data_IF_577626367889
#
_entry.id   IF_577626367889
#
_cell.length_a   1.000
_cell.length_b   1.000
_cell.length_c   1.000
_cell.angle_alpha   90.00
_cell.angle_beta   90.00
_cell.angle_gamma   90.00
#
_symmetry.space_group_name_H-M   'P 1'
#
loop_
_entity.id
_entity.type
_entity.pdbx_description
1 polymer ?
#
# COMPACT_ATOMS: atom_id res chain seq x y z
N UNK A 1 -2.21 -31.12 -13.78
CA UNK A 1 -1.03 -31.48 -14.52
C UNK A 1 -0.15 -30.61 -13.75
N UNK A 2 1.04 -30.62 -13.81
CA UNK A 2 2.20 -29.79 -13.57
C UNK A 2 2.01 -28.28 -14.10
N UNK A 3 2.02 -26.92 -13.62
CA UNK A 3 2.05 -25.89 -14.42
C UNK A 3 3.20 -25.54 -15.23
N UNK A 4 4.34 -26.08 -15.71
CA UNK A 4 5.23 -26.28 -16.46
C UNK A 4 4.23 -26.46 -17.95
N UNK A 5 3.15 -27.19 -17.90
CA UNK A 5 2.80 -27.78 -19.08
C UNK A 5 1.33 -26.85 -19.78
N UNK A 6 1.60 -25.66 -18.94
CA UNK A 6 0.13 -24.68 -19.54
C UNK A 6 1.52 -23.62 -20.28
N UNK A 7 0.34 -23.45 -21.93
CA UNK A 7 0.73 -22.90 -22.59
C UNK A 7 1.61 -21.44 -22.42
N UNK A 8 1.10 -21.24 -21.29
CA UNK A 8 1.83 -19.14 -20.35
C UNK A 8 2.97 -19.32 -19.95
N UNK A 9 2.82 -20.85 -19.31
CA UNK A 9 3.96 -21.00 -18.07
C UNK A 9 5.34 -20.05 -18.31
N UNK A 10 5.65 -19.93 -19.17
CA UNK A 10 6.87 -19.10 -18.97
C UNK A 10 6.70 -17.81 -18.86
N UNK A 11 5.59 -17.21 -19.21
CA UNK A 11 4.93 -15.23 -19.85
C UNK A 11 4.78 -15.66 -18.04
N UNK A 12 3.52 -16.52 -17.65
CA UNK A 12 3.50 -15.63 -16.29
C UNK A 12 4.82 -15.67 -15.31
N UNK A 13 6.17 -16.98 -15.47
CA UNK A 13 6.87 -16.92 -14.69
C UNK A 13 7.93 -15.58 -14.55
N UNK A 14 7.88 -15.12 -15.72
CA UNK A 14 8.78 -13.49 -16.53
C UNK A 14 7.27 -12.45 -15.59
N UNK A 15 6.66 -12.44 -16.06
CA UNK A 15 5.77 -11.57 -15.39
C UNK A 15 6.19 -11.47 -13.94
N UNK A 16 5.68 -13.00 -13.14
CA UNK A 16 5.72 -12.49 -11.58
C UNK A 16 7.60 -12.41 -11.21
N UNK A 17 8.41 -12.41 -12.03
CA UNK A 17 9.90 -12.37 -11.79
C UNK A 17 9.91 -10.49 -12.15
N UNK A 18 9.34 -9.66 -12.96
CA UNK A 18 9.08 -8.41 -13.30
C UNK A 18 8.28 -7.97 -12.16
N UNK A 19 7.74 -8.59 -11.59
CA UNK A 19 6.44 -7.94 -10.20
C UNK A 19 7.13 -7.52 -9.03
N UNK A 20 7.89 -8.73 -8.62
CA UNK A 20 8.82 -8.48 -7.87
C UNK A 20 9.87 -7.49 -7.87
N UNK A 21 10.43 -6.81 -9.25
CA UNK A 21 11.77 -6.19 -9.45
C UNK A 21 10.80 -4.80 -9.20
N UNK A 22 9.95 -4.27 -9.31
CA UNK A 22 8.55 -3.38 -10.03
C UNK A 22 8.47 -2.79 -8.02
N UNK A 23 7.92 -4.21 -7.45
CA UNK A 23 7.85 -4.40 -5.78
C UNK A 23 8.67 -3.28 -4.76
N UNK A 24 10.19 -4.37 -5.16
CA UNK A 24 11.15 -4.56 -4.91
C UNK A 24 12.01 -2.69 -4.79
N UNK A 25 12.01 -2.08 -6.34
CA UNK A 25 12.03 -0.89 -6.54
C UNK A 25 11.24 0.33 -5.64
N UNK A 26 9.78 -0.56 -5.57
CA UNK A 26 8.91 0.76 -4.37
C UNK A 26 9.60 0.86 -3.23
N UNK A 27 9.69 -0.39 -2.72
CA UNK A 27 10.18 -0.58 -1.43
C UNK A 27 11.17 0.36 -1.22
N UNK A 28 12.50 0.29 -2.19
CA UNK A 28 13.43 1.35 -2.07
C UNK A 28 13.10 2.28 -1.69
N UNK A 29 11.88 3.15 -2.08
CA UNK A 29 11.58 4.79 -2.41
C UNK A 29 10.23 4.93 -1.37
N UNK A 30 10.57 3.76 -0.64
CA UNK A 30 9.90 3.96 1.06
C UNK A 30 8.13 3.60 0.95
N UNK A 31 7.98 2.71 -0.01
CA UNK A 31 6.68 2.13 -0.04
C UNK A 31 6.13 1.43 1.82
N UNK A 32 5.25 1.65 2.41
CA UNK A 32 4.79 1.44 3.60
C UNK A 32 4.17 -0.35 3.27
N UNK A 33 4.67 -1.11 3.38
CA UNK A 33 4.06 -2.49 3.17
C UNK A 33 2.77 -2.54 4.58
N UNK A 34 1.86 -1.64 4.41
CA UNK A 34 0.71 -1.63 5.60
C UNK A 34 -0.07 -2.52 4.67
N UNK A 35 -0.68 -3.72 5.51
CA UNK A 35 -1.63 -5.01 5.68
C UNK A 35 -2.88 -4.07 5.87
N UNK A 36 -3.44 -4.26 5.15
CA UNK A 36 -4.97 -3.84 4.88
C UNK A 36 -6.24 -5.25 4.68
N UNK A 37 -6.65 -5.33 5.75
CA UNK A 37 -7.52 -6.52 6.02
C UNK A 37 -8.46 -6.39 4.78
N UNK A 38 -8.64 -7.48 3.79
CA UNK A 38 -9.73 -7.63 2.52
C UNK A 38 -10.73 -8.08 3.19
N UNK A 39 -11.95 -7.73 3.40
CA UNK A 39 -13.03 -9.22 4.23
C UNK A 39 -13.71 -8.87 2.75
N UNK A 40 -14.25 -10.19 2.39
CA UNK A 40 -15.14 -11.37 1.78
C UNK A 40 -16.59 -11.35 2.34
N UNK A 41 -17.42 -10.77 2.06
CA UNK A 41 -18.65 -11.61 2.25
C UNK A 41 -19.65 -12.28 1.40
N UNK A 42 -19.94 -13.52 1.74
CA UNK A 42 -20.39 -14.58 1.08
C UNK A 42 -21.65 -14.55 1.35
N UNK A 43 -22.51 -14.41 0.61
CA UNK A 43 -24.72 -13.70 0.79
C UNK A 43 -25.01 -14.87 -0.36
N UNK A 44 -25.97 -14.80 0.55
CA UNK A 44 -26.82 -16.02 -0.07
C UNK A 44 -27.80 -15.42 -0.88
N UNK A 45 -28.39 -15.82 -2.22
CA UNK A 45 -29.67 -15.30 -2.88
C UNK A 45 -30.14 -14.48 -2.51
N UNK A 46 -30.93 -14.23 -1.26
CA UNK A 46 -31.67 -13.06 -0.86
C UNK A 46 -30.88 -12.04 -0.23
N UNK A 47 -29.28 -11.71 -0.29
CA UNK A 47 -28.88 -10.78 0.02
C UNK A 47 -28.38 -10.86 1.37
N UNK A 48 -28.67 -12.02 1.66
CA UNK A 48 -28.15 -12.25 3.90
C UNK A 48 -26.33 -12.29 3.41
N UNK A 49 -25.98 -11.93 4.66
CA UNK A 49 -24.41 -12.59 4.54
C UNK A 49 -24.55 -13.85 5.24
N UNK A 50 -23.75 -14.73 4.56
CA UNK A 50 -23.55 -16.40 5.02
C UNK A 50 -22.53 -16.04 6.00
N UNK A 51 -21.25 -15.66 5.47
CA UNK A 51 -19.50 -16.12 6.34
C UNK A 51 -19.42 -14.56 5.65
N UNK A 52 -17.71 -14.24 6.52
CA UNK A 52 -16.91 -13.06 6.75
C UNK A 52 -15.43 -13.90 6.84
N UNK A 53 -15.22 -13.77 5.28
CA UNK A 53 -13.57 -14.44 5.18
C UNK A 53 -12.92 -13.26 5.03
N UNK A 54 -11.55 -13.45 5.22
CA UNK A 54 -10.06 -12.57 5.11
C UNK A 54 -9.98 -13.25 3.78
N UNK A 55 -9.73 -12.07 2.64
CA UNK A 55 -9.36 -12.52 1.46
C UNK A 55 -7.92 -12.54 1.44
N UNK A 56 -7.03 -13.54 0.81
CA UNK A 56 -5.85 -13.57 1.11
C UNK A 56 -5.39 -12.94 -0.61
N UNK A 57 -4.31 -11.67 -0.20
CA UNK A 57 -3.51 -11.65 -1.48
C UNK A 57 -2.20 -12.31 -1.97
N UNK A 58 -2.74 -13.32 -2.96
CA UNK A 58 -1.68 -14.28 -3.74
C UNK A 58 -0.61 -14.08 -4.55
N UNK A 59 0.55 -14.30 -5.01
CA UNK A 59 1.15 -14.01 -5.58
C UNK A 59 0.67 -12.90 -7.34
N UNK A 60 -0.57 -14.30 -7.52
CA UNK A 60 -1.02 -13.78 -8.72
C UNK A 60 -1.81 -12.33 -8.18
N UNK A 61 -2.69 -12.26 -6.94
CA UNK A 61 -3.07 -10.57 -7.15
C UNK A 61 -2.10 -9.32 -7.28
N UNK A 62 -0.55 -10.05 -6.64
CA UNK A 62 0.70 -9.21 -6.46
C UNK A 62 1.10 -8.81 -7.15
N UNK A 63 1.06 -9.26 -8.49
CA UNK A 63 1.39 -9.39 -10.17
C UNK A 63 0.79 -8.66 -10.66
N UNK A 64 -0.58 -8.25 -10.48
CA UNK A 64 -1.46 -7.57 -11.10
C UNK A 64 -1.59 -5.93 -11.14
N UNK A 65 -1.86 -5.92 -9.26
CA UNK A 65 -1.31 -4.88 -9.09
C UNK A 65 0.01 -4.28 -8.99
N UNK A 66 0.95 -4.68 -9.50
CA UNK A 66 2.03 -4.32 -9.86
C UNK A 66 2.27 -3.84 -10.84
N UNK A 67 1.77 -4.04 -12.35
CA UNK A 67 1.69 -3.67 -13.30
C UNK A 67 0.50 -2.48 -13.57
N UNK A 68 -0.75 -2.62 -12.95
CA UNK A 68 -1.50 -1.96 -12.71
C UNK A 68 -1.11 -0.60 -11.91
N UNK A 69 -0.10 -0.44 -11.02
CA UNK A 69 0.61 0.75 -10.76
C UNK A 69 1.64 1.41 -11.86
N UNK A 70 2.47 0.19 -12.31
CA UNK A 70 3.14 1.02 -13.21
C UNK A 70 2.27 1.82 -14.68
N UNK A 71 1.44 1.03 -15.25
CA UNK A 71 0.58 1.46 -16.20
C UNK A 71 0.00 2.76 -15.53
N UNK A 72 -0.21 3.02 -14.12
CA UNK A 72 -0.96 4.31 -13.96
C UNK A 72 0.09 5.39 -13.87
N UNK A 73 1.18 5.10 -13.26
CA UNK A 73 2.15 5.69 -12.83
C UNK A 73 3.03 6.52 -14.54
N UNK A 74 3.35 5.56 -15.73
CA UNK A 74 3.52 5.67 -16.71
C UNK A 74 2.80 6.44 -17.54
N UNK A 75 1.16 6.49 -17.78
CA UNK A 75 0.23 7.27 -18.04
C UNK A 75 0.31 8.79 -17.63
N UNK A 76 0.33 8.46 -16.13
CA UNK A 76 0.01 10.16 -15.07
C UNK A 76 1.99 11.18 -15.50
N UNK A 77 2.68 10.27 -15.78
CA UNK A 77 3.84 10.60 -16.00
C UNK A 77 4.31 11.35 -17.51
N UNK A 78 3.17 10.52 -18.51
CA UNK A 78 2.91 10.83 -19.76
C UNK A 78 2.46 12.22 -20.12
N UNK A 79 1.52 11.99 -19.40
CA UNK A 79 0.18 13.08 -19.42
C UNK A 79 1.24 14.18 -18.53
N UNK A 80 1.66 14.58 -17.85
CA UNK A 80 1.85 15.35 -16.93
C UNK A 80 3.32 15.98 -17.73
N UNK A 81 4.15 15.30 -18.51
CA UNK A 81 5.53 15.81 -19.25
C UNK A 81 5.07 16.24 -20.71
N UNK A 82 4.02 15.94 -21.27
CA UNK A 82 3.55 16.44 -22.65
C UNK A 82 1.95 17.72 -22.26
N UNK A 83 1.98 18.17 -20.98
CA UNK A 83 1.14 19.15 -20.72
C UNK A 83 -0.33 19.48 -21.03
N UNK A 84 -0.47 18.25 -20.93
CA UNK A 84 -1.99 17.85 -21.28
C UNK A 84 -3.01 17.57 -20.01
N UNK A 85 -4.14 18.37 -19.94
CA UNK A 85 -5.25 17.90 -19.12
C UNK A 85 -5.38 16.78 -18.59
N UNK A 86 -5.05 16.46 -17.18
CA UNK A 86 -5.44 14.94 -16.90
C UNK A 86 -6.02 15.33 -15.34
N UNK A 87 -6.34 14.10 -14.99
CA UNK A 87 -6.64 14.07 -13.77
C UNK A 87 -5.88 12.74 -13.22
N UNK A 88 -5.43 13.65 -12.34
CA UNK A 88 -4.18 12.52 -11.15
C UNK A 88 -4.70 12.55 -9.88
N UNK A 89 -4.45 11.41 -9.35
CA UNK A 89 -4.67 10.99 -7.90
C UNK A 89 -4.12 11.03 -7.04
N UNK A 90 -3.79 12.20 -6.13
CA UNK A 90 -2.59 12.31 -5.35
C UNK A 90 -3.09 11.98 -4.05
N UNK A 91 -1.79 11.78 -3.61
CA UNK A 91 -2.05 11.13 -2.15
C UNK A 91 -0.39 12.21 -1.30
N UNK A 92 -1.00 12.83 -0.14
CA UNK A 92 0.01 13.49 0.13
C UNK A 92 0.25 12.71 1.66
N UNK A 93 1.70 13.17 1.93
CA UNK A 93 2.09 12.86 3.41
C UNK A 93 1.22 13.71 4.58
N UNK A 94 1.52 13.18 6.07
CA UNK A 94 0.77 13.57 6.72
C UNK A 94 0.94 14.39 7.37
N UNK A 95 -0.25 15.47 7.50
CA UNK A 95 0.16 17.13 8.03
C UNK A 95 0.56 17.05 9.43
N UNK A 96 0.66 18.11 9.96
CA UNK A 96 0.82 18.53 11.51
C UNK A 96 -0.11 18.01 11.92
N UNK A 97 -1.53 17.73 12.13
CA UNK A 97 -2.45 17.32 12.90
C UNK A 97 -2.35 15.84 12.82
N UNK A 98 -2.48 15.41 11.93
CA UNK A 98 -2.33 14.05 11.90
C UNK A 98 -0.76 13.17 12.45
N UNK A 99 0.11 14.17 11.96
CA UNK A 99 1.54 13.63 12.94
C UNK A 99 1.19 13.28 13.92
N UNK A 100 0.63 14.55 14.76
CA UNK A 100 0.37 14.71 16.68
C UNK A 100 -0.93 13.09 16.85
N UNK A 101 -1.72 13.13 15.63
CA UNK A 101 -2.66 11.83 16.22
C UNK A 101 -1.92 10.52 16.25
N UNK A 102 -1.18 10.33 15.13
CA UNK A 102 -0.31 9.42 15.38
C UNK A 102 0.72 9.14 16.38
N UNK A 103 1.11 9.88 16.53
CA UNK A 103 2.04 10.06 18.16
C UNK A 103 1.89 9.49 19.28
N UNK A 104 -0.01 10.50 19.48
CA UNK A 104 -1.01 10.29 20.58
C UNK A 104 -1.28 8.48 20.12
N UNK A 105 -1.48 7.74 19.10
CA UNK A 105 -2.07 6.58 18.94
C UNK A 105 -1.16 5.84 19.11
N UNK A 106 -0.12 5.87 18.92
CA UNK A 106 1.50 4.67 18.70
C UNK A 106 1.62 4.81 20.48
N UNK A 107 1.47 5.93 20.81
CA UNK A 107 1.86 5.82 22.33
C UNK A 107 0.97 5.81 23.56
N UNK A 108 -0.38 4.96 22.62
CA UNK A 108 -1.14 4.15 23.42
C UNK A 108 -1.16 2.61 23.49
N UNK A 109 -0.62 2.33 22.34
CA UNK A 109 0.14 1.26 22.40
C UNK A 109 1.40 0.89 22.59
N UNK A 110 2.69 1.84 22.61
CA UNK A 110 3.66 1.34 23.01
C UNK A 110 4.32 2.57 23.64
N UNK A 111 4.01 2.83 24.91
CA UNK A 111 4.88 4.06 25.63
C UNK A 111 6.30 4.47 25.68
N UNK A 112 7.08 3.43 25.19
CA UNK A 112 8.39 3.48 24.55
C UNK A 112 8.67 4.45 22.90
N UNK A 113 7.40 4.24 22.33
CA UNK A 113 7.40 5.39 21.00
C UNK A 113 7.45 6.86 21.56
N UNK A 114 8.30 7.58 21.64
CA UNK A 114 8.68 8.93 22.70
C UNK A 114 8.23 9.79 21.10
N UNK A 115 9.08 9.64 20.10
CA UNK A 115 9.52 10.56 18.78
C UNK A 115 9.06 9.79 17.85
N UNK A 116 8.08 10.65 16.69
CA UNK A 116 8.29 10.35 15.34
C UNK A 116 9.62 11.17 14.12
N UNK A 117 9.97 10.49 13.57
CA UNK A 117 10.93 10.98 12.78
C UNK A 117 9.95 12.03 12.13
N UNK A 118 10.67 12.36 10.71
CA UNK A 118 10.20 13.62 9.86
C UNK A 118 9.37 12.89 9.16
N UNK A 119 8.18 13.14 9.24
CA UNK A 119 7.06 11.89 8.42
C UNK A 119 7.36 12.50 6.95
N UNK A 120 7.46 13.18 6.19
CA UNK A 120 7.94 14.18 4.78
C UNK A 120 8.28 13.01 3.42
N UNK A 121 9.45 12.87 4.45
CA UNK A 121 10.44 11.82 3.98
C UNK A 121 9.81 9.79 3.53
N UNK A 122 9.13 9.42 2.60
CA UNK A 122 8.59 8.47 2.97
C UNK A 122 9.88 7.00 3.56
N UNK A 123 10.80 7.18 3.04
CA UNK A 123 11.80 6.01 3.58
C UNK A 123 11.68 6.59 5.09
N UNK A 124 11.98 7.60 5.40
CA UNK A 124 12.00 7.91 6.83
C UNK A 124 11.22 7.18 7.74
N UNK A 125 9.65 7.24 7.33
CA UNK A 125 8.22 6.71 7.59
C UNK A 125 8.60 5.18 7.50
N UNK A 126 9.22 4.55 6.57
CA UNK A 126 9.05 3.20 5.99
C UNK A 126 10.15 2.58 7.45
N UNK A 127 11.35 3.48 7.36
CA UNK A 127 12.13 2.85 8.40
C UNK A 127 11.80 2.92 9.97
N UNK A 128 10.63 3.89 10.13
CA UNK A 128 10.13 3.84 11.72
C UNK A 128 9.17 2.92 11.95
N UNK A 129 8.32 2.37 10.71
CA UNK A 129 7.14 1.20 10.53
C UNK A 129 7.51 0.28 10.92
N UNK A 130 8.91 -0.41 9.88
CA UNK A 130 9.70 -1.31 10.50
C UNK A 130 10.24 -1.39 11.49
N UNK A 131 10.65 -0.28 12.37
CA UNK A 131 11.47 -0.36 13.76
C UNK A 131 10.32 -0.48 14.70
N UNK A 132 9.00 0.09 14.47
CA UNK A 132 8.00 -0.29 15.72
C UNK A 132 7.37 -1.84 15.81
N UNK A 133 7.64 -2.44 14.41
CA UNK A 133 6.52 -3.44 14.16
C UNK A 133 7.76 -4.76 14.37
N UNK A 134 9.08 -4.41 14.50
CA UNK A 134 10.32 -5.42 14.66
C UNK A 134 9.73 -6.09 15.86
N UNK A 135 9.53 -7.31 15.27
CA UNK A 135 9.27 -8.78 16.52
C UNK A 135 7.82 -8.82 17.50
N UNK A 136 7.14 -7.93 16.82
CA UNK A 136 5.52 -8.18 16.75
C UNK A 136 4.72 -9.39 16.55
N UNK A 137 4.00 -9.69 16.55
CA UNK A 137 2.73 -10.55 16.54
C UNK A 137 2.12 -10.17 14.52
N UNK A 138 1.74 -10.89 13.91
CA UNK A 138 0.85 -10.57 12.86
C UNK A 138 -0.36 -9.71 13.39
N UNK A 139 -1.42 -10.22 14.15
CA UNK A 139 -1.92 -9.43 15.23
C UNK A 139 -1.56 -7.71 15.49
N UNK A 140 -0.75 -7.65 16.32
CA UNK A 140 0.26 -6.57 16.71
C UNK A 140 0.38 -5.68 15.30
N UNK A 141 1.02 -6.25 14.40
CA UNK A 141 1.43 -5.15 13.08
C UNK A 141 -0.13 -4.94 12.72
N UNK A 142 -0.82 -6.11 12.14
CA UNK A 142 -2.04 -5.30 11.30
C UNK A 142 -2.51 -4.08 12.30
N UNK A 143 -2.93 -4.13 13.73
CA UNK A 143 -3.42 -2.92 14.54
C UNK A 143 -2.44 -1.72 14.46
N UNK A 144 -1.10 -1.96 14.40
CA UNK A 144 -0.39 -0.91 14.21
C UNK A 144 -0.61 -0.08 12.37
N UNK A 145 -0.57 -1.05 11.59
CA UNK A 145 -0.95 -0.60 10.06
C UNK A 145 -2.57 0.39 9.87
N UNK A 146 -3.40 -0.07 10.96
CA UNK A 146 -4.34 0.53 10.78
C UNK A 146 -4.49 1.96 11.55
N UNK A 147 -3.80 2.10 12.57
CA UNK A 147 -2.80 3.28 13.28
C UNK A 147 -2.45 4.31 12.00
N UNK A 148 -1.43 3.95 11.62
CA UNK A 148 -0.48 4.12 10.44
C UNK A 148 -1.94 4.43 9.07
N UNK A 149 -2.79 3.86 8.46
CA UNK A 149 -3.47 4.34 7.82
C UNK A 149 -4.69 5.46 7.90
N UNK A 150 -4.77 5.14 9.51
CA UNK A 150 -5.94 5.89 9.91
C UNK A 150 -5.52 7.45 10.18
N UNK A 151 -3.94 7.83 10.16
CA UNK A 151 -3.61 9.43 10.36
C UNK A 151 -2.96 9.08 9.52
N UNK A 152 -3.04 8.99 7.98
CA UNK A 152 -2.71 9.35 6.22
C UNK A 152 -3.34 10.05 6.00
N UNK A 153 -3.08 11.00 5.27
CA UNK A 153 -4.08 11.79 4.44
C UNK A 153 -4.69 11.13 3.84
N UNK A 154 -5.77 11.24 3.38
CA UNK A 154 -7.05 10.63 1.93
C UNK A 154 -6.62 11.14 0.82
N UNK A 155 -6.15 10.45 -0.01
CA UNK A 155 -5.83 10.91 -1.72
C UNK A 155 -7.05 11.58 -2.22
N UNK A 156 -6.90 12.50 -2.95
CA UNK A 156 -7.61 12.87 -3.32
C UNK A 156 -7.64 13.21 -5.58
N UNK A 157 -8.54 13.75 -6.35
CA UNK A 157 -8.61 14.17 -7.27
C UNK A 157 -8.25 15.57 -7.49
N UNK A 158 -6.73 15.98 -8.53
CA UNK A 158 -6.59 17.23 -8.80
C UNK A 158 -5.93 16.92 -10.42
N UNK A 159 -5.95 18.41 -11.36
CA UNK A 159 -5.84 18.33 -12.15
C UNK A 159 -3.94 18.96 -12.05
N UNK A 160 -3.25 19.07 -10.81
CA UNK A 160 -2.03 19.36 -10.46
C UNK A 160 -1.38 17.96 -9.86
N UNK A 161 -0.20 17.68 -10.50
CA UNK A 161 0.44 16.37 -10.40
C UNK A 161 0.89 16.34 -9.31
N UNK A 162 0.55 16.59 -7.81
CA UNK A 162 1.29 16.44 -6.64
C UNK A 162 2.18 15.69 -6.56
N UNK A 163 2.24 14.17 -6.77
CA UNK A 163 2.40 13.09 -6.19
C UNK A 163 1.75 12.01 -5.52
N UNK A 164 2.50 10.84 -5.00
CA UNK A 164 1.70 9.86 -4.39
C UNK A 164 2.68 9.36 -3.37
N UNK A 165 2.16 9.71 -1.87
CA UNK A 165 3.15 9.33 -0.68
C UNK A 165 3.22 7.78 -0.67
N UNK A 166 4.12 7.09 -0.37
CA UNK A 166 4.24 5.74 -0.53
C UNK A 166 3.99 5.00 -1.37
N UNK A 167 4.05 5.28 -2.77
CA UNK A 167 4.39 4.34 -3.55
C UNK A 167 5.21 4.69 -4.58
#
# INVERSE_FOLDING_TARGET
>A
KPLEYLPHYKTLINMYHLANLLQNKRLEKGMLGLEEIDINFDIDDLGNPLSINERFKGPASMMIENFMLLANQTVADFAYYLGIPFVYRNHEGPDFSKRKNLERDLNKVDKRIKHIPNLDDPVKMQQFFLTVTKGKSEEEIKMLSEIFIKNFQRAYYSDQNIGHYGL
#
